data_IF_524911787434
#
_entry.id   IF_524911787434
#
_cell.length_a   1.000
_cell.length_b   1.000
_cell.length_c   1.000
_cell.angle_alpha   90.00
_cell.angle_beta   90.00
_cell.angle_gamma   90.00
#
_symmetry.space_group_name_H-M   'P 1'
#
loop_
_entity.id
_entity.type
_entity.pdbx_description
1 polymer ?
#
# COMPACT_ATOMS: atom_id res chain seq x y z
N UNK A 1 -14.86 -0.37 -8.73
CA UNK A 1 -14.38 -0.49 -9.96
C UNK A 1 -15.99 -0.88 -10.87
N UNK A 2 -16.06 -0.15 -11.82
CA UNK A 2 -16.75 -0.44 -13.40
C UNK A 2 -16.28 -1.96 -13.56
N UNK A 3 -17.30 -2.65 -14.47
CA UNK A 3 -17.25 -4.09 -15.77
C UNK A 3 -16.08 -3.78 -16.35
N UNK A 4 -16.49 -2.74 -17.12
CA UNK A 4 -15.15 -2.07 -18.25
C UNK A 4 -13.84 -2.18 -17.75
N UNK A 5 -13.63 -1.22 -16.61
CA UNK A 5 -12.51 -1.41 -15.80
C UNK A 5 -11.15 -2.78 -15.70
N UNK A 6 -12.43 -3.63 -15.25
CA UNK A 6 -12.05 -5.24 -15.12
C UNK A 6 -11.56 -5.43 -16.38
N UNK A 7 -12.08 -5.25 -17.08
CA UNK A 7 -11.79 -6.13 -18.20
C UNK A 7 -10.18 -5.35 -18.94
N UNK A 8 -10.16 -4.03 -19.48
CA UNK A 8 -8.66 -3.69 -19.69
C UNK A 8 -8.01 -4.01 -18.32
N UNK A 9 -8.19 -3.85 -17.42
CA UNK A 9 -6.89 -4.64 -16.39
C UNK A 9 -6.61 -5.96 -16.85
N UNK A 10 -7.90 -7.18 -16.96
CA UNK A 10 -7.37 -8.34 -17.38
C UNK A 10 -6.47 -8.63 -18.52
N UNK A 11 -7.09 -7.78 -19.61
CA UNK A 11 -6.57 -7.82 -20.68
C UNK A 11 -4.73 -7.47 -20.72
N UNK A 12 -4.63 -6.30 -20.07
CA UNK A 12 -3.64 -5.44 -20.07
C UNK A 12 -2.35 -6.56 -19.02
N UNK A 13 -2.94 -7.35 -17.86
CA UNK A 13 -2.07 -7.73 -17.28
C UNK A 13 -2.16 -9.57 -18.34
N UNK A 14 -2.86 -9.86 -18.95
CA UNK A 14 -3.11 -11.35 -20.00
C UNK A 14 -1.45 -10.60 -21.02
N UNK A 15 -1.53 -9.64 -21.61
CA UNK A 15 -0.86 -8.82 -22.69
C UNK A 15 0.85 -8.82 -22.09
N UNK A 16 0.80 -8.40 -20.45
CA UNK A 16 1.87 -8.53 -20.41
C UNK A 16 2.56 -9.95 -19.77
N UNK A 17 1.65 -10.85 -19.64
CA UNK A 17 2.04 -12.77 -18.51
C UNK A 17 2.68 -13.07 -20.49
N UNK A 18 1.72 -12.65 -21.49
CA UNK A 18 2.54 -13.29 -22.68
C UNK A 18 3.50 -13.04 -23.49
N UNK A 19 4.11 -12.01 -22.58
CA UNK A 19 5.11 -11.10 -23.58
C UNK A 19 6.48 -11.42 -22.51
N UNK A 20 6.18 -12.07 -21.44
CA UNK A 20 7.01 -12.43 -20.17
C UNK A 20 7.16 -14.16 -20.01
N UNK A 21 6.98 -15.35 -20.96
CA UNK A 21 6.50 -16.57 -20.76
C UNK A 21 7.29 -17.24 -22.04
N UNK A 22 7.61 -18.69 -21.73
CA UNK A 22 8.18 -19.42 -23.06
C UNK A 22 6.06 -19.51 -23.30
N UNK A 23 6.13 -19.85 -24.50
CA UNK A 23 4.83 -20.95 -25.31
C UNK A 23 4.51 -21.79 -24.26
N UNK A 24 4.50 -22.90 -24.48
CA UNK A 24 4.80 -23.77 -23.09
C UNK A 24 3.92 -23.29 -22.00
N UNK A 25 4.32 -22.19 -21.49
CA UNK A 25 4.45 -21.60 -20.39
C UNK A 25 3.24 -20.92 -20.12
N UNK A 26 2.57 -20.09 -21.24
CA UNK A 26 1.75 -19.88 -21.67
C UNK A 26 0.53 -20.78 -21.83
N UNK A 27 0.47 -21.54 -22.34
CA UNK A 27 -0.60 -22.84 -23.34
C UNK A 27 -0.36 -23.08 -22.08
N UNK A 28 0.23 -24.00 -21.05
CA UNK A 28 0.20 -24.05 -19.36
C UNK A 28 -0.45 -23.36 -18.47
N UNK A 29 -0.25 -22.24 -18.35
CA UNK A 29 -1.21 -20.80 -17.82
C UNK A 29 -3.28 -21.47 -18.45
N UNK A 30 -2.66 -20.77 -19.43
CA UNK A 30 -4.27 -20.78 -20.34
C UNK A 30 -5.49 -22.09 -19.85
N UNK A 31 -4.27 -23.38 -19.85
CA UNK A 31 -5.12 -24.63 -19.81
C UNK A 31 -5.47 -24.56 -17.92
N UNK A 32 -4.77 -23.35 -17.08
CA UNK A 32 -5.82 -23.40 -15.78
C UNK A 32 -6.79 -23.13 -15.42
N UNK A 33 -6.70 -21.53 -16.67
CA UNK A 33 -7.95 -20.87 -16.48
C UNK A 33 -9.49 -21.26 -17.09
N UNK A 34 -8.72 -22.64 -18.24
CA UNK A 34 -10.07 -22.93 -19.12
C UNK A 34 -10.47 -24.33 -18.38
N UNK A 35 -10.14 -24.54 -17.21
CA UNK A 35 -10.26 -25.73 -16.41
C UNK A 35 -11.40 -25.71 -15.91
N UNK A 36 -12.62 -26.68 -15.90
CA UNK A 36 -14.06 -26.80 -15.05
C UNK A 36 -13.56 -27.08 -13.83
N UNK A 37 -12.27 -27.58 -13.24
CA UNK A 37 -12.03 -27.40 -11.57
C UNK A 37 -10.96 -25.80 -11.65
N UNK A 38 -11.16 -25.05 -12.19
CA UNK A 38 -10.43 -23.45 -11.90
C UNK A 38 -10.13 -23.88 -10.52
N UNK A 39 -10.88 -23.97 -9.29
CA UNK A 39 -10.38 -24.01 -8.19
C UNK A 39 -8.91 -24.76 -7.54
N UNK A 40 -9.07 -26.19 -7.86
CA UNK A 40 -7.90 -27.38 -7.80
C UNK A 40 -6.93 -26.76 -8.33
N UNK A 41 -7.08 -26.16 -9.37
CA UNK A 41 -5.71 -26.47 -10.83
C UNK A 41 -5.36 -25.79 -10.19
N UNK A 42 -5.95 -23.82 -9.71
CA UNK A 42 -5.16 -22.94 -9.63
C UNK A 42 -4.62 -23.38 -8.12
N UNK A 43 -4.92 -23.80 -7.08
CA UNK A 43 -4.64 -24.42 -6.11
C UNK A 43 -2.94 -25.03 -6.57
N UNK A 44 -3.06 -25.70 -7.57
CA UNK A 44 -2.38 -26.56 -7.78
C UNK A 44 -0.62 -25.62 -8.79
N UNK A 45 -1.67 -24.79 -9.59
CA UNK A 45 -0.66 -24.15 -10.41
C UNK A 45 0.13 -22.92 -9.31
N UNK A 46 -0.28 -22.96 -8.56
CA UNK A 46 -0.04 -21.58 -7.20
C UNK A 46 1.42 -21.69 -6.81
N UNK A 47 1.30 -23.08 -7.10
CA UNK A 47 2.84 -23.56 -6.13
C UNK A 47 3.73 -24.07 -7.20
N UNK A 48 2.86 -24.25 -8.29
CA UNK A 48 4.04 -24.72 -10.09
C UNK A 48 4.49 -23.48 -10.33
N UNK A 49 3.75 -22.30 -10.55
CA UNK A 49 4.26 -20.76 -11.17
C UNK A 49 6.03 -20.64 -11.40
N UNK A 50 6.62 -20.47 -10.28
CA UNK A 50 8.15 -20.17 -10.06
C UNK A 50 8.56 -21.29 -10.87
N UNK A 51 8.39 -22.41 -11.17
CA UNK A 51 8.83 -23.60 -11.47
C UNK A 51 8.59 -23.70 -13.00
N UNK A 52 7.23 -22.76 -13.89
CA UNK A 52 6.98 -22.89 -15.20
C UNK A 52 7.51 -21.74 -15.54
N UNK A 53 7.28 -20.17 -15.32
CA UNK A 53 7.87 -18.96 -15.61
C UNK A 53 8.96 -18.16 -15.09
N UNK A 54 9.81 -19.20 -13.84
CA UNK A 54 10.76 -18.44 -13.09
C UNK A 54 10.36 -16.93 -12.59
N UNK A 55 10.85 -16.61 -11.99
CA UNK A 55 11.01 -15.11 -11.23
C UNK A 55 11.46 -14.00 -11.69
N UNK A 56 12.21 -13.53 -13.09
CA UNK A 56 12.58 -12.62 -13.57
C UNK A 56 11.24 -11.33 -13.36
N UNK A 57 12.07 -10.32 -13.10
CA UNK A 57 11.35 -9.00 -13.04
C UNK A 57 10.45 -8.65 -14.82
N UNK A 58 9.46 -8.20 -14.91
CA UNK A 58 8.63 -8.18 -15.80
C UNK A 58 9.44 -6.90 -16.83
N UNK A 59 9.49 -7.41 -18.16
CA UNK A 59 10.23 -6.55 -19.26
C UNK A 59 8.70 -6.21 -20.24
N UNK A 60 8.51 -4.56 -20.02
CA UNK A 60 7.01 -4.30 -20.58
C UNK A 60 7.99 -3.15 -21.72
N UNK A 61 7.49 -3.32 -23.22
CA UNK A 61 7.03 -2.38 -24.35
C UNK A 61 6.15 -1.26 -24.02
N UNK A 62 6.52 -0.08 -24.90
CA UNK A 62 5.78 1.24 -24.05
C UNK A 62 4.19 1.33 -24.60
N UNK A 63 3.78 0.10 -25.36
CA UNK A 63 2.18 -0.03 -25.65
C UNK A 63 1.24 -0.50 -24.18
N UNK A 64 2.34 -1.47 -23.78
CA UNK A 64 2.07 -2.02 -21.97
C UNK A 64 2.76 -0.63 -21.34
N UNK A 65 3.29 -0.04 -21.27
CA UNK A 65 3.33 1.01 -20.10
C UNK A 65 2.30 2.00 -20.26
N UNK A 66 1.92 2.08 -21.52
CA UNK A 66 0.61 2.94 -21.66
C UNK A 66 -0.66 2.61 -21.37
N UNK A 67 -0.81 1.18 -21.33
CA UNK A 67 -1.95 0.45 -21.51
C UNK A 67 -2.03 0.33 -19.57
N UNK A 68 -0.81 0.19 -18.75
CA UNK A 68 -1.45 -0.16 -17.26
C UNK A 68 -1.47 1.14 -16.43
N UNK A 69 -0.60 2.57 -17.23
CA UNK A 69 -0.95 4.04 -16.96
C UNK A 69 -2.29 4.52 -17.19
N UNK A 70 -2.83 4.03 -18.10
CA UNK A 70 -4.52 4.29 -18.55
C UNK A 70 -5.09 3.24 -17.22
N UNK A 71 -5.05 2.27 -17.23
CA UNK A 71 -5.58 1.23 -16.09
C UNK A 71 -5.25 1.32 -14.54
N UNK A 72 -4.24 2.71 -14.50
CA UNK A 72 -3.86 2.88 -12.68
C UNK A 72 -3.07 2.19 -12.23
N UNK A 73 -2.53 0.91 -13.12
CA UNK A 73 -2.06 -0.10 -12.47
C UNK A 73 -0.17 -0.60 -12.96
N UNK A 74 0.02 0.89 -12.92
CA UNK A 74 1.81 0.97 -13.11
C UNK A 74 2.49 0.68 -12.32
N UNK A 75 1.98 0.96 -10.51
CA UNK A 75 2.73 0.19 -9.71
C UNK A 75 3.38 -1.40 -10.17
N UNK A 76 2.99 -2.48 -10.78
CA UNK A 76 3.06 -4.10 -11.30
C UNK A 76 4.27 -3.56 -12.06
N UNK A 77 4.80 -2.47 -12.70
CA UNK A 77 6.22 -2.68 -13.33
C UNK A 77 7.26 -3.06 -12.45
N UNK A 78 7.67 -2.90 -11.25
CA UNK A 78 8.45 -3.93 -10.93
C UNK A 78 8.67 -5.40 -10.28
N UNK A 79 7.30 -6.04 -10.64
CA UNK A 79 6.80 -6.84 -9.92
C UNK A 79 7.76 -8.47 -11.29
N UNK A 80 8.26 -9.67 -10.19
CA UNK A 80 8.86 -10.80 -11.33
C UNK A 80 7.58 -11.28 -12.00
N UNK A 81 7.78 -12.38 -12.86
CA UNK A 81 6.65 -12.84 -13.21
C UNK A 81 5.70 -13.97 -12.62
N UNK A 82 6.72 -14.50 -11.56
CA UNK A 82 5.98 -15.90 -10.78
C UNK A 82 4.67 -14.79 -10.45
N UNK A 83 4.83 -13.73 -9.50
CA UNK A 83 3.81 -12.96 -8.76
C UNK A 83 2.98 -12.22 -9.70
N UNK A 84 3.25 -11.72 -10.72
CA UNK A 84 2.41 -11.60 -12.06
C UNK A 84 1.46 -12.98 -12.62
N UNK A 85 2.10 -13.69 -13.02
CA UNK A 85 1.39 -15.13 -13.15
C UNK A 85 0.10 -15.57 -11.86
N UNK A 86 0.59 -15.07 -10.87
CA UNK A 86 -0.38 -15.62 -9.49
C UNK A 86 -1.27 -14.88 -9.44
N UNK A 87 -1.00 -13.36 -9.82
CA UNK A 87 -2.05 -12.45 -9.62
C UNK A 87 -3.22 -12.61 -10.82
N UNK A 88 -2.91 -12.76 -12.07
CA UNK A 88 -3.49 -13.33 -13.39
C UNK A 88 -4.33 -14.05 -13.48
N UNK A 89 -3.48 -15.68 -12.45
CA UNK A 89 -4.77 -16.42 -12.04
C UNK A 89 -5.92 -16.32 -11.71
N UNK A 90 -5.63 -15.82 -10.47
CA UNK A 90 -5.89 -14.94 -9.20
C UNK A 90 -7.80 -14.16 -10.06
N UNK A 91 -7.41 -13.94 -11.21
CA UNK A 91 -8.39 -12.42 -11.94
C UNK A 91 -8.71 -13.09 -12.91
N UNK A 92 -8.77 -14.54 -13.14
CA UNK A 92 -9.42 -15.28 -13.64
C UNK A 92 -10.46 -16.17 -13.16
N UNK A 93 -10.05 -15.94 -12.19
CA UNK A 93 -11.85 -16.65 -11.74
C UNK A 93 -13.13 -16.53 -11.89
N UNK A 94 -13.43 -17.02 -11.61
CA UNK A 94 -15.39 -16.80 -12.01
C UNK A 94 -15.88 -16.45 -10.63
N UNK A 95 -16.33 -15.07 -11.18
CA UNK A 95 -16.91 -13.76 -9.88
C UNK A 95 -18.48 -14.00 -9.56
N UNK A 96 -18.82 -14.99 -10.39
CA UNK A 96 -20.59 -15.26 -10.59
C UNK A 96 -20.97 -15.74 -8.99
N UNK A 97 -20.51 -16.40 -8.69
CA UNK A 97 -20.47 -17.05 -6.90
C UNK A 97 -19.29 -16.56 -6.48
N UNK A 98 -19.68 -16.06 -5.57
CA UNK A 98 -19.13 -14.77 -4.19
C UNK A 98 -19.16 -16.13 -2.85
N UNK A 99 -19.06 -16.94 -2.91
CA UNK A 99 -18.98 -17.89 -1.93
C UNK A 99 -17.83 -18.53 -2.36
N UNK A 100 -17.82 -19.42 -3.18
CA UNK A 100 -16.88 -20.52 -4.29
C UNK A 100 -15.62 -19.70 -4.42
N UNK A 101 -15.93 -18.20 -4.64
CA UNK A 101 -14.36 -17.25 -4.75
C UNK A 101 -13.75 -17.24 -3.99
N UNK A 102 -14.37 -16.69 -2.93
CA UNK A 102 -13.95 -16.80 -1.01
C UNK A 102 -13.37 -17.69 -1.05
N UNK A 103 -14.21 -18.77 -0.68
CA UNK A 103 -13.97 -20.59 -0.30
C UNK A 103 -12.20 -20.98 -1.07
N UNK A 104 -12.24 -20.13 -2.68
CA UNK A 104 -11.24 -20.85 -3.36
C UNK A 104 -9.55 -19.83 -2.92
N UNK A 105 -9.88 -18.41 -2.71
CA UNK A 105 -8.78 -17.79 -2.40
C UNK A 105 -8.57 -17.98 -1.25
N UNK A 106 -9.00 -18.02 0.24
CA UNK A 106 -9.23 -18.23 1.53
C UNK A 106 -8.02 -19.74 1.71
N UNK A 107 -8.63 -20.50 1.03
CA UNK A 107 -7.67 -21.84 0.90
C UNK A 107 -6.04 -21.74 0.70
N UNK A 108 -5.97 -20.83 -0.07
CA UNK A 108 -4.55 -20.19 -0.56
C UNK A 108 -4.47 -20.03 0.45
N UNK A 109 -4.35 -18.49 1.09
CA UNK A 109 -4.17 -17.91 1.84
C UNK A 109 -3.45 -19.09 3.41
N UNK A 110 -4.59 -20.38 3.81
CA UNK A 110 -4.45 -20.90 4.73
C UNK A 110 -3.33 -22.12 4.44
N UNK A 111 -2.45 -22.01 3.67
CA UNK A 111 -1.19 -22.59 3.22
C UNK A 111 -0.03 -22.01 2.84
N UNK A 112 -0.42 -20.54 2.51
CA UNK A 112 0.40 -20.08 1.44
C UNK A 112 1.98 -19.96 2.19
N UNK A 113 2.99 -19.84 1.24
CA UNK A 113 4.52 -19.33 1.80
C UNK A 113 4.94 -18.45 1.59
N UNK A 114 5.62 -17.41 1.63
CA UNK A 114 6.21 -16.44 1.53
C UNK A 114 6.05 -15.54 0.64
N UNK A 115 6.29 -16.35 -0.82
CA UNK A 115 6.26 -15.75 -1.99
C UNK A 115 4.56 -15.91 -2.45
N UNK A 116 3.91 -16.44 -1.82
CA UNK A 116 2.41 -16.87 -2.07
C UNK A 116 1.85 -16.30 -1.46
N UNK A 117 1.81 -15.71 -0.41
CA UNK A 117 1.15 -14.74 0.64
C UNK A 117 1.49 -13.08 -0.13
N UNK A 118 2.60 -12.83 -0.61
CA UNK A 118 2.76 -11.80 -1.63
C UNK A 118 1.84 -11.86 -2.64
N UNK A 119 1.85 -12.20 -3.50
CA UNK A 119 0.97 -12.12 -4.50
C UNK A 119 -0.62 -12.39 -3.90
N UNK A 120 -0.96 -13.19 -3.36
CA UNK A 120 -2.20 -12.89 -2.74
C UNK A 120 -2.86 -11.57 -2.52
N UNK A 121 -2.14 -11.09 -1.34
CA UNK A 121 -2.28 -9.53 -0.94
C UNK A 121 -2.25 -8.51 -2.36
N UNK A 122 -0.86 -8.92 -3.12
CA UNK A 122 -1.07 -8.10 -4.56
C UNK A 122 -2.14 -8.32 -5.02
N UNK A 123 -3.07 -9.49 -5.11
CA UNK A 123 -4.28 -9.58 -6.30
C UNK A 123 -5.51 -9.46 -5.56
N UNK A 124 -5.05 -8.53 -3.95
CA UNK A 124 -6.58 -7.63 -4.08
C UNK A 124 -7.19 -6.93 -4.96
N UNK A 125 -6.22 -5.91 -5.19
CA UNK A 125 -7.27 -4.66 -6.01
C UNK A 125 -7.73 -5.29 -7.78
N UNK A 126 -7.41 -7.04 -8.17
CA UNK A 126 -7.51 -7.20 -8.94
C UNK A 126 -8.78 -8.77 -8.64
N UNK A 127 -9.67 -8.53 -7.58
CA UNK A 127 -10.05 -9.55 -7.38
C UNK A 127 -11.55 -9.10 -7.50
N UNK A 128 -12.44 -9.37 -7.54
CA UNK A 128 -13.96 -9.04 -7.75
C UNK A 128 -14.77 -9.54 -6.47
N UNK A 129 -16.02 -8.36 -5.89
CA UNK A 129 -16.46 -8.12 -4.78
C UNK A 129 -15.18 -7.56 -4.34
N UNK A 130 -15.20 -6.86 -4.16
CA UNK A 130 -14.07 -6.24 -3.44
C UNK A 130 -14.13 -6.03 -1.86
N UNK A 131 -15.34 -5.93 -1.51
CA UNK A 131 -16.32 -5.65 0.21
C UNK A 131 -15.50 -7.45 0.88
N UNK A 132 -15.55 -8.17 0.45
CA UNK A 132 -15.53 -9.50 0.94
C UNK A 132 -14.02 -9.87 1.89
N UNK A 133 -12.86 -8.97 0.72
CA UNK A 133 -11.72 -9.39 1.32
C UNK A 133 -11.32 -8.53 2.30
N UNK A 134 -11.87 -7.29 3.09
CA UNK A 134 -11.48 -6.43 4.05
C UNK A 134 -11.04 -7.24 5.40
N UNK A 135 -11.74 -8.64 5.17
CA UNK A 135 -11.54 -9.37 7.24
C UNK A 135 -9.66 -9.92 6.69
N UNK A 136 -9.51 -10.45 5.37
CA UNK A 136 -7.63 -11.61 4.77
C UNK A 136 -6.93 -9.90 5.02
N UNK A 137 -7.65 -8.49 4.27
CA UNK A 137 -6.69 -7.29 4.58
C UNK A 137 -6.41 -6.89 6.32
N UNK A 138 -7.49 -6.98 6.71
CA UNK A 138 -7.01 -7.10 8.03
C UNK A 138 -6.47 -7.84 8.71
N UNK A 139 -6.78 -9.09 8.24
CA UNK A 139 -5.38 -10.05 8.78
C UNK A 139 -4.09 -9.73 8.79
N UNK A 140 -3.69 -9.41 7.25
CA UNK A 140 -2.50 -9.65 6.47
C UNK A 140 -1.58 -8.17 7.22
N UNK A 141 -2.39 -6.84 7.48
CA UNK A 141 -1.80 -5.75 8.37
C UNK A 141 -0.93 -6.43 9.70
N UNK A 142 -1.87 -7.56 10.48
CA UNK A 142 -0.76 -8.28 11.78
C UNK A 142 -0.20 -9.00 11.31
N UNK A 143 0.02 -9.40 10.30
CA UNK A 143 1.43 -9.95 9.95
C UNK A 143 2.80 -9.59 10.21
N UNK A 144 4.22 -9.86 10.84
CA UNK A 144 5.49 -9.69 10.95
C UNK A 144 6.47 -10.06 9.67
N UNK A 145 5.66 -10.26 8.80
CA UNK A 145 6.66 -11.13 7.59
C UNK A 145 6.87 -9.38 6.67
N UNK A 146 8.00 -8.89 6.53
CA UNK A 146 8.53 -7.78 6.03
C UNK A 146 7.83 -7.51 4.41
N UNK A 147 7.74 -8.43 3.55
CA UNK A 147 7.41 -8.47 2.27
C UNK A 147 6.07 -8.71 2.30
N UNK A 148 5.44 -9.17 3.30
CA UNK A 148 3.80 -9.43 3.08
C UNK A 148 3.32 -8.38 3.46
N UNK A 149 3.84 -7.41 4.49
CA UNK A 149 3.55 -6.21 4.58
C UNK A 149 3.45 -4.73 3.25
N UNK A 150 4.65 -4.85 2.81
CA UNK A 150 5.10 -4.29 1.84
C UNK A 150 4.08 -4.52 0.80
N UNK A 151 3.75 -6.11 0.36
CA UNK A 151 2.75 -6.30 -1.01
C UNK A 151 1.31 -5.68 0.14
N UNK A 152 0.87 -5.44 0.90
CA UNK A 152 -0.44 -4.54 1.61
C UNK A 152 -0.60 -3.23 1.62
N UNK A 153 0.79 -3.02 2.18
CA UNK A 153 1.17 -1.44 2.61
C UNK A 153 1.56 -0.42 1.26
N UNK A 154 2.00 -0.31 0.68
CA UNK A 154 2.79 0.03 -0.12
C UNK A 154 2.57 -0.83 -1.97
N UNK A 155 2.21 0.55 -2.47
CA UNK A 155 1.52 0.62 -3.97
C UNK A 155 0.20 -0.50 -4.32
N UNK A 156 -0.40 -0.56 -3.51
CA UNK A 156 -1.61 -1.11 -3.01
C UNK A 156 -2.97 -0.46 -2.92
N UNK A 157 -3.68 0.13 -3.59
CA UNK A 157 -4.92 0.69 -3.56
C UNK A 157 -6.06 -0.10 -2.72
N UNK A 158 -5.98 -0.94 -2.65
CA UNK A 158 -6.98 -1.77 -1.76
C UNK A 158 -7.29 -1.60 -0.41
N UNK A 159 -6.66 -1.27 0.30
CA UNK A 159 -6.62 -0.59 1.53
C UNK A 159 -7.17 0.84 1.97
N UNK A 160 -7.00 1.61 1.12
CA UNK A 160 -7.24 2.94 1.15
C UNK A 160 -9.02 3.06 0.18
N UNK A 161 -9.53 1.89 -0.03
CA UNK A 161 -10.79 1.66 -0.93
C UNK A 161 -11.66 1.41 0.01
N UNK A 162 -10.89 0.19 0.57
CA UNK A 162 -12.23 -1.00 1.36
C UNK A 162 -12.33 -1.03 2.58
N UNK A 163 -10.79 -0.66 3.61
CA UNK A 163 -10.60 -0.50 5.10
C UNK A 163 -11.50 0.54 5.72
N UNK A 164 -11.86 0.40 6.07
CA UNK A 164 -12.78 1.62 7.88
C UNK A 164 -12.05 2.43 8.33
N UNK A 165 -11.86 3.02 8.44
CA UNK A 165 -10.80 4.22 9.62
C UNK A 165 -10.06 3.84 11.05
N UNK A 166 -10.59 2.10 11.52
CA UNK A 166 -9.97 2.05 12.49
C UNK A 166 -8.70 0.91 11.84
N UNK A 167 -9.13 0.33 10.80
CA UNK A 167 -8.54 -0.97 10.33
C UNK A 167 -7.35 -0.18 8.98
N UNK A 168 -7.44 0.91 8.79
CA UNK A 168 -6.71 1.80 8.00
C UNK A 168 -5.70 2.64 8.98
N UNK A 169 -6.24 2.96 10.33
CA UNK A 169 -5.40 3.65 11.21
C UNK A 169 -4.54 2.65 11.79
N UNK A 170 -4.99 1.63 11.78
CA UNK A 170 -4.06 0.51 12.65
C UNK A 170 -2.87 -0.31 11.33
N UNK A 171 -2.91 0.19 10.18
CA UNK A 171 -1.98 -0.10 8.82
C UNK A 171 -1.34 1.15 8.76
N UNK A 172 -1.46 2.00 8.62
CA UNK A 172 -0.40 3.44 8.86
C UNK A 172 0.54 3.61 10.28
N UNK A 173 -0.25 3.41 11.67
CA UNK A 173 0.71 3.11 12.27
C UNK A 173 1.73 1.63 12.11
N UNK A 174 1.14 0.48 12.11
CA UNK A 174 1.67 -0.64 11.31
C UNK A 174 3.05 -0.22 11.08
N UNK A 175 2.95 0.85 9.52
CA UNK A 175 3.88 0.80 8.86
C UNK A 175 5.10 1.86 9.12
N UNK A 176 4.72 2.44 10.25
CA UNK A 176 5.84 3.67 10.88
C UNK A 176 6.31 2.30 11.71
N UNK A 177 5.68 1.67 12.37
CA UNK A 177 6.33 0.81 13.41
C UNK A 177 7.02 -0.53 12.94
N UNK A 178 6.91 -0.36 11.56
CA UNK A 178 7.79 -1.32 10.46
C UNK A 178 8.69 -1.11 9.84
N UNK A 179 8.61 0.37 9.46
CA UNK A 179 9.96 0.95 8.78
C UNK A 179 9.47 1.25 7.06
N UNK A 180 8.30 1.05 6.76
CA UNK A 180 7.44 1.08 5.38
C UNK A 180 8.35 2.33 4.76
N UNK A 181 8.13 2.63 2.97
CA UNK A 181 8.22 3.54 2.51
C UNK A 181 6.53 4.23 2.61
N UNK A 182 5.77 5.15 3.46
CA UNK A 182 4.69 5.64 3.64
C UNK A 182 4.49 6.42 2.64
N UNK A 183 5.22 7.10 1.78
CA UNK A 183 5.19 7.88 0.61
C UNK A 183 4.69 6.43 -0.52
N UNK A 184 5.07 5.34 -0.26
CA UNK A 184 4.14 4.31 -1.42
C UNK A 184 2.71 3.74 -0.81
N UNK A 185 2.02 4.61 0.14
CA UNK A 185 0.54 4.52 0.38
C UNK A 185 -0.35 5.09 -0.33
N UNK A 186 -0.99 4.37 -0.80
CA UNK A 186 -2.15 5.08 -1.77
C UNK A 186 -3.43 5.54 -0.47
N UNK A 187 -3.64 6.46 -1.13
CA UNK A 187 -4.87 7.30 -0.23
C UNK A 187 -3.94 8.24 1.11
N UNK A 188 -2.82 7.84 1.08
CA UNK A 188 -2.59 8.25 2.71
C UNK A 188 -2.88 9.82 3.07
N UNK A 189 -3.08 10.93 2.70
CA UNK A 189 -3.31 12.41 2.61
C UNK A 189 -4.75 12.41 2.55
N UNK A 190 -5.60 11.82 1.62
CA UNK A 190 -7.09 11.49 1.50
C UNK A 190 -7.59 10.88 2.85
N UNK A 191 -6.96 9.72 3.68
CA UNK A 191 -7.52 9.25 4.31
C UNK A 191 -7.27 9.78 5.68
N UNK A 192 -6.21 10.42 5.63
CA UNK A 192 -5.92 11.13 7.07
C UNK A 192 -6.84 11.25 8.07
N UNK A 193 -6.93 11.46 9.11
CA UNK A 193 -8.47 11.94 9.61
C UNK A 193 -7.43 12.04 11.43
N UNK A 194 -8.56 12.51 11.97
CA UNK A 194 -8.32 13.26 13.44
C UNK A 194 -7.65 12.40 14.75
N UNK A 195 -8.43 10.86 14.47
CA UNK A 195 -8.25 9.73 15.20
C UNK A 195 -6.40 9.10 14.92
N UNK A 196 -5.99 9.26 13.86
CA UNK A 196 -4.94 8.79 13.08
C UNK A 196 -3.67 9.81 13.80
N UNK A 197 -4.17 11.04 13.73
CA UNK A 197 -3.46 11.97 13.87
C UNK A 197 -2.73 11.79 15.75
N UNK A 198 -4.15 11.52 16.57
CA UNK A 198 -3.78 11.50 17.79
C UNK A 198 -3.17 10.19 17.95
N UNK A 199 -3.35 9.43 17.06
CA UNK A 199 -2.62 8.07 17.23
C UNK A 199 -1.38 7.92 17.32
N UNK A 200 -1.10 8.84 16.09
CA UNK A 200 0.76 9.19 15.76
C UNK A 200 1.64 10.30 16.39
N UNK A 201 0.15 11.24 17.14
CA UNK A 201 1.04 11.91 18.71
C UNK A 201 1.43 10.80 19.88
N UNK A 202 0.67 9.85 19.98
CA UNK A 202 0.79 8.97 21.36
C UNK A 202 2.25 8.47 20.88
N UNK A 203 2.51 7.85 19.51
CA UNK A 203 3.60 7.14 18.95
C UNK A 203 4.95 7.80 19.13
N UNK A 204 4.38 9.31 18.76
CA UNK A 204 5.48 10.38 18.98
C UNK A 204 6.24 10.31 20.12
N UNK A 205 5.36 10.34 21.16
CA UNK A 205 5.26 10.56 22.62
C UNK A 205 6.12 9.10 23.18
N UNK A 206 5.86 7.80 22.49
CA UNK A 206 6.48 6.67 22.81
C UNK A 206 7.80 6.64 21.88
N UNK A 207 7.92 7.03 20.77
CA UNK A 207 9.56 7.52 20.75
C UNK A 207 10.44 8.09 21.20
N UNK A 208 9.69 9.45 21.35
CA UNK A 208 10.34 10.49 22.26
C UNK A 208 10.82 9.83 23.62
N UNK A 209 10.20 9.29 24.75
CA UNK A 209 10.21 8.62 25.70
C UNK A 209 11.56 7.36 26.24
N UNK A 210 11.41 6.81 24.84
CA UNK A 210 12.46 5.89 24.55
C UNK A 210 13.71 6.33 23.87
N UNK A 211 14.02 7.79 23.64
CA UNK A 211 15.27 8.07 23.31
C UNK A 211 15.10 7.59 22.14
N UNK A 212 14.03 7.41 21.16
CA UNK A 212 14.07 7.19 19.65
C UNK A 212 13.69 8.15 18.40
N UNK A 213 14.08 8.83 17.16
CA UNK A 213 13.56 9.88 16.35
C UNK A 213 12.59 9.17 15.90
N UNK A 214 11.67 10.32 15.69
CA UNK A 214 10.15 9.92 15.06
C UNK A 214 10.51 10.08 14.05
N UNK A 215 9.99 9.65 12.93
CA UNK A 215 10.01 9.74 11.31
C UNK A 215 9.22 11.02 10.65
N UNK A 216 9.79 11.40 10.23
CA UNK A 216 9.97 13.31 9.94
C UNK A 216 8.06 13.19 8.82
N UNK A 217 8.01 12.22 7.96
CA UNK A 217 6.95 12.12 7.47
C UNK A 217 5.45 11.47 8.28
N UNK A 218 5.64 11.64 9.67
CA UNK A 218 4.57 11.70 10.51
C UNK A 218 3.53 12.60 10.61
N UNK A 219 4.20 14.03 10.20
CA UNK A 219 4.27 15.06 10.95
C UNK A 219 3.09 16.14 9.71
N UNK A 220 3.21 15.12 8.01
CA UNK A 220 2.10 15.07 7.10
C UNK A 220 0.51 14.54 7.67
N UNK A 221 0.39 13.39 8.77
CA UNK A 221 -0.79 13.49 9.21
C UNK A 221 -1.29 13.79 9.89
N UNK A 222 -0.68 14.61 10.97
CA UNK A 222 -1.07 15.06 11.60
C UNK A 222 -1.69 16.99 11.50
N UNK A 223 -0.67 17.68 10.71
CA UNK A 223 -0.59 18.67 10.08
C UNK A 223 -2.47 19.57 9.91
N UNK A 224 -3.04 18.57 9.13
CA UNK A 224 -4.90 19.28 8.74
C UNK A 224 -5.49 18.90 10.10
N UNK A 225 -5.07 18.34 11.41
CA UNK A 225 -5.99 18.45 12.62
C UNK A 225 -5.37 19.20 13.46
N UNK A 226 -4.26 19.39 13.32
CA UNK A 226 -3.40 20.36 14.70
C UNK A 226 -4.65 21.29 15.42
N UNK A 227 -4.98 21.01 17.05
CA UNK A 227 -5.83 21.51 18.02
C UNK A 227 -5.19 22.32 18.69
N UNK A 228 -5.58 22.54 19.93
CA UNK A 228 -5.17 23.04 21.30
C UNK A 228 -3.93 21.72 21.63
N UNK A 229 -4.70 20.50 21.88
CA UNK A 229 -4.44 19.79 22.27
C UNK A 229 -3.08 18.66 21.52
N UNK A 230 -2.89 18.41 20.20
CA UNK A 230 -1.74 18.28 19.40
C UNK A 230 -0.96 19.42 19.53
N UNK A 231 -1.22 20.82 19.33
CA UNK A 231 -0.10 21.46 19.79
C UNK A 231 0.49 21.98 20.66
N UNK A 232 0.49 21.14 22.06
CA UNK A 232 1.08 20.98 23.40
C UNK A 232 2.09 20.27 22.89
N UNK A 233 1.82 18.70 22.59
CA UNK A 233 2.82 18.03 22.01
C UNK A 233 3.71 18.37 20.75
N UNK A 234 3.94 18.93 19.96
CA UNK A 234 4.25 20.29 18.50
C UNK A 234 5.53 20.77 19.45
N UNK A 235 4.57 21.29 20.51
CA UNK A 235 6.07 22.61 21.36
C UNK A 235 6.85 21.32 21.87
N UNK A 236 6.78 20.06 22.43
CA UNK A 236 7.69 19.07 22.73
C UNK A 236 9.01 18.71 21.71
N UNK A 237 8.15 18.59 20.41
CA UNK A 237 9.07 17.95 19.21
C UNK A 237 9.80 19.23 18.94
N UNK A 238 9.13 20.52 18.85
CA UNK A 238 9.95 21.69 18.61
C UNK A 238 11.17 21.79 19.41
N UNK A 239 11.13 21.32 20.94
CA UNK A 239 12.37 21.66 21.51
C UNK A 239 13.36 20.54 21.26
N UNK A 240 13.24 19.47 20.69
CA UNK A 240 14.37 18.48 20.49
C UNK A 240 15.39 18.77 19.56
N UNK A 241 16.36 18.68 19.79
CA UNK A 241 17.76 18.73 18.77
C UNK A 241 17.93 17.89 17.94
N UNK A 242 16.93 17.77 17.25
CA UNK A 242 16.71 17.43 15.60
C UNK A 242 16.21 18.46 14.46
N UNK A 243 16.67 18.93 13.77
CA UNK A 243 16.15 19.83 13.03
C UNK A 243 15.24 19.14 11.79
N UNK A 244 15.47 17.62 11.30
CA UNK A 244 14.45 16.87 10.11
C UNK A 244 12.96 17.10 10.71
N UNK A 245 13.13 16.82 12.23
CA UNK A 245 11.98 16.55 13.36
C UNK A 245 11.07 18.05 13.11
N UNK A 246 12.05 18.99 13.43
CA UNK A 246 12.07 20.76 13.65
C UNK A 246 10.85 21.33 12.65
N UNK A 247 11.94 20.69 11.11
CA UNK A 247 11.62 21.25 9.82
C UNK A 247 9.90 20.90 9.20
N UNK A 248 10.07 19.18 9.41
CA UNK A 248 8.93 18.73 9.51
C UNK A 248 7.74 19.07 10.46
N UNK A 249 7.66 19.40 11.61
CA UNK A 249 6.73 20.22 11.99
C UNK A 249 6.54 21.00 11.68
N UNK A 250 7.31 22.04 11.45
CA UNK A 250 7.28 23.40 10.58
C UNK A 250 6.08 23.44 9.20
N UNK A 251 6.62 22.24 8.34
CA UNK A 251 6.03 22.08 7.17
C UNK A 251 4.60 21.52 7.86
N UNK A 252 3.95 20.78 8.84
CA UNK A 252 2.63 20.51 9.29
C UNK A 252 1.74 21.50 9.69
N UNK A 253 2.63 22.62 10.50
CA UNK A 253 2.27 23.73 11.17
C UNK A 253 1.48 25.07 9.80
N UNK A 254 2.09 24.97 8.82
CA UNK A 254 2.26 25.62 7.67
C UNK A 254 1.08 25.15 6.89
N UNK A 255 0.65 24.09 6.67
CA UNK A 255 0.03 23.21 6.22
C UNK A 255 -1.55 23.16 7.46
N UNK A 256 -2.05 23.62 8.48
CA UNK A 256 -2.76 23.80 8.98
C UNK A 256 -3.32 24.92 8.90
N UNK A 257 -4.89 24.87 9.84
CA UNK A 257 -5.52 26.00 9.91
C UNK A 257 -5.61 26.69 11.51
N UNK A 258 -4.77 26.05 12.24
CA UNK A 258 -4.46 26.77 13.48
C UNK A 258 -3.33 27.57 13.75
N UNK A 259 -4.04 28.90 13.93
CA UNK A 259 -3.82 30.14 13.86
C UNK A 259 -2.18 30.15 15.11
N UNK A 260 -2.78 29.49 16.24
CA UNK A 260 -1.41 29.77 17.60
C UNK A 260 -0.37 29.12 17.14
N UNK A 261 -0.21 27.76 16.82
CA UNK A 261 0.78 26.99 16.07
C UNK A 261 1.56 27.82 14.77
N UNK A 262 0.85 28.25 13.91
CA UNK A 262 1.74 29.16 12.81
C UNK A 262 2.32 30.51 13.74
N UNK A 263 1.65 31.16 14.11
CA UNK A 263 2.58 32.54 15.72
C UNK A 263 3.73 32.17 16.35
N UNK A 264 3.34 30.77 17.11
CA UNK A 264 4.33 29.62 17.52
C UNK A 264 5.74 29.54 16.90
N UNK A 265 5.65 28.85 15.44
CA UNK A 265 6.74 28.34 14.61
C UNK A 265 7.42 29.92 14.14
N UNK A 266 6.63 31.17 13.76
CA UNK A 266 7.37 32.49 13.51
C UNK A 266 8.39 33.23 14.57
N UNK A 267 8.50 32.35 15.83
CA UNK A 267 9.35 32.82 16.61
C UNK A 267 10.85 31.71 16.88
N UNK A 268 10.67 30.96 15.61
CA UNK A 268 11.89 30.38 15.53
C UNK A 268 12.69 30.86 13.99
N UNK A 269 13.56 31.56 14.12
CA UNK A 269 14.30 32.50 12.75
C UNK A 269 14.50 31.55 11.92
N UNK A 270 14.79 30.38 12.24
CA UNK A 270 15.42 28.99 11.10
C UNK A 270 14.21 28.95 10.01
N UNK A 271 13.22 28.08 11.37
CA UNK A 271 12.29 27.50 10.40
C UNK A 271 11.49 28.20 9.80
N UNK A 272 11.18 29.81 9.97
CA UNK A 272 10.36 30.28 9.51
C UNK A 272 11.17 30.77 8.24
N UNK A 273 12.77 31.15 8.26
CA UNK A 273 12.89 31.43 6.80
C UNK A 273 13.22 29.94 5.72
N UNK A 274 12.92 28.74 6.00
CA UNK A 274 13.22 27.51 5.64
C UNK A 274 11.64 27.26 5.23
N UNK A 275 10.51 27.91 5.88
CA UNK A 275 9.23 28.14 5.09
C UNK A 275 8.82 29.13 4.38
N UNK A 276 9.63 30.24 4.22
CA UNK A 276 9.48 30.99 3.25
C UNK A 276 10.14 31.59 2.07
N UNK A 277 11.49 30.53 2.18
CA UNK A 277 12.41 29.93 0.93
C UNK A 277 10.93 28.88 0.02
N UNK A 278 10.02 28.32 0.47
CA UNK A 278 9.60 27.27 -0.28
C UNK A 278 10.33 26.03 -0.52
N UNK A 279 10.60 26.14 -0.33
CA UNK A 279 12.12 24.46 -0.22
C UNK A 279 11.26 23.91 0.54
N UNK A 280 10.69 23.62 1.44
CA UNK A 280 10.04 22.57 2.49
C UNK A 280 9.06 22.04 1.71
N UNK A 281 8.93 20.65 1.53
CA UNK A 281 8.13 19.62 1.06
C UNK A 281 8.14 18.83 1.16
N UNK A 282 6.89 17.45 1.21
CA UNK A 282 6.94 16.03 1.96
C UNK A 282 8.14 15.16 0.99
N UNK A 283 8.52 15.21 -0.01
CA UNK A 283 9.04 14.52 -0.54
C UNK A 283 10.96 14.64 -0.56
N UNK A 284 11.07 15.81 0.85
CA UNK A 284 11.97 16.00 1.06
C UNK A 284 12.26 15.34 2.52
N UNK A 285 11.77 14.38 2.87
CA UNK A 285 11.80 13.74 3.98
C UNK A 285 11.59 12.37 3.80
#
# INVERSE_FOLDING_TARGET
MKRDDTMAIQEALSAIVKSNVSADSQNWLESVIQSADQSNKISQAFVMVPRKTGKSVIQLNEAQKVSIAAAGISYISNWTIDRLCRVWLLSNLNAADQEKLYATVDRLFLSAEMSEAVALYSALPFLAHPEIWVKRCAEGIRSNIGSVLEAIMENNPYPSENLDDAAWNQLVLKAFFTEKDIRHIVGLDERANLELALTLIDYANERWAAGRKVHPQLWRLVGKFINAEIFEHLKVGLMHYDQIEQRAIALAVAQSDYQPAKDYIHTFPELKLALSEGNLNWDSF
#
